data_IF_900242724541
#
_entry.id   IF_900242724541
#
_cell.length_a   1.000
_cell.length_b   1.000
_cell.length_c   1.000
_cell.angle_alpha   90.00
_cell.angle_beta   90.00
_cell.angle_gamma   90.00
#
_symmetry.space_group_name_H-M   'P 1'
#
loop_
_entity.id
_entity.type
_entity.pdbx_description
1 polymer ?
#
# COMPACT_ATOMS: atom_id res chain seq x y z
N UNK A 1 -16.04 0.70 21.35
CA UNK A 1 -16.08 1.15 20.31
C UNK A 1 -14.84 1.67 19.64
N UNK A 2 -14.14 0.50 18.28
CA UNK A 2 -13.19 0.73 18.14
C UNK A 2 -13.20 1.72 17.06
N UNK A 3 -11.96 2.94 17.03
CA UNK A 3 -12.11 4.14 16.15
C UNK A 3 -11.05 3.67 15.31
N UNK A 4 -11.64 3.65 14.21
CA UNK A 4 -10.88 3.08 12.61
C UNK A 4 -10.21 4.13 12.16
N UNK A 5 -10.70 5.48 12.17
CA UNK A 5 -9.95 6.78 11.60
C UNK A 5 -8.64 6.64 12.94
N UNK A 6 -8.32 6.83 14.18
CA UNK A 6 -7.03 6.66 14.91
C UNK A 6 -6.41 5.52 14.69
N UNK A 7 -7.08 4.02 14.15
CA UNK A 7 -6.40 2.83 14.11
C UNK A 7 -5.84 3.12 12.58
N UNK A 8 -6.06 3.76 11.35
CA UNK A 8 -5.81 3.93 10.55
C UNK A 8 -4.15 4.80 10.53
N UNK A 9 -4.82 5.93 11.06
CA UNK A 9 -3.08 7.16 11.23
C UNK A 9 -1.95 6.35 12.26
N UNK A 10 -2.82 5.12 13.18
CA UNK A 10 -1.10 4.28 13.94
C UNK A 10 -0.65 3.77 12.35
N UNK A 11 -1.25 2.63 11.94
CA UNK A 11 -0.24 2.28 10.81
C UNK A 11 0.17 2.85 9.71
N UNK A 12 -0.50 4.46 9.59
CA UNK A 12 0.24 5.54 8.69
C UNK A 12 1.47 5.74 9.21
N UNK A 13 1.64 6.08 10.45
CA UNK A 13 2.47 6.78 11.48
C UNK A 13 3.81 5.88 11.06
N UNK A 14 3.73 4.45 10.99
CA UNK A 14 4.57 3.10 11.36
C UNK A 14 5.40 3.41 10.15
N UNK A 15 4.47 3.29 8.97
CA UNK A 15 4.53 3.31 7.49
C UNK A 15 5.81 4.56 7.43
N UNK A 16 4.70 5.41 7.50
CA UNK A 16 5.66 7.07 7.13
C UNK A 16 7.33 6.91 7.87
N UNK A 17 7.29 6.65 9.18
CA UNK A 17 8.38 6.54 9.79
C UNK A 17 9.08 5.85 9.31
N UNK A 18 9.33 4.52 8.86
CA UNK A 18 10.04 3.76 7.90
C UNK A 18 10.70 4.74 7.25
N UNK A 19 9.76 5.48 6.06
CA UNK A 19 9.71 5.63 4.67
C UNK A 19 10.85 7.06 4.53
N UNK A 20 10.34 8.02 5.75
CA UNK A 20 11.64 8.82 6.20
C UNK A 20 13.23 8.51 6.46
N UNK A 21 13.07 7.28 7.16
CA UNK A 21 14.38 6.67 7.70
C UNK A 21 14.91 6.03 6.70
N UNK A 22 14.39 5.41 5.51
CA UNK A 22 14.86 5.03 4.19
C UNK A 22 15.38 6.27 3.07
N UNK A 23 14.31 7.16 3.67
CA UNK A 23 14.67 8.67 2.50
C UNK A 23 16.41 9.39 3.26
N UNK A 24 16.15 9.19 4.39
CA UNK A 24 17.64 9.27 5.14
C UNK A 24 19.13 8.99 4.86
N UNK A 25 18.63 7.44 4.33
CA UNK A 25 20.17 6.85 3.77
C UNK A 25 19.98 6.55 2.49
N UNK A 26 19.41 6.88 2.09
CA UNK A 26 19.43 6.65 0.44
C UNK A 26 18.61 7.86 -0.48
N UNK A 27 18.16 8.95 0.20
CA UNK A 27 17.22 9.57 -0.58
C UNK A 27 15.89 9.41 -1.27
N UNK A 28 16.05 10.37 -2.49
CA UNK A 28 15.21 9.87 -3.29
C UNK A 28 15.35 8.50 -4.72
N UNK A 29 15.89 7.76 -4.23
CA UNK A 29 16.60 7.08 -4.84
C UNK A 29 15.39 5.96 -6.21
N UNK A 30 14.34 5.76 -5.16
CA UNK A 30 13.26 5.63 -5.68
C UNK A 30 12.36 6.37 -6.97
N UNK A 31 12.97 7.80 -6.71
CA UNK A 31 12.17 8.48 -8.01
C UNK A 31 12.39 7.83 -9.34
N UNK A 32 13.49 7.00 -9.90
CA UNK A 32 13.94 6.87 -10.92
C UNK A 32 12.90 5.48 -11.44
N UNK A 33 12.58 4.80 -10.22
CA UNK A 33 11.47 3.31 -10.87
C UNK A 33 10.28 4.08 -11.61
N UNK A 34 10.44 3.14 -12.68
CA UNK A 34 9.05 3.13 -13.39
C UNK A 34 8.05 2.53 -12.95
N UNK A 35 6.62 2.62 -12.94
CA UNK A 35 5.08 2.14 -12.62
C UNK A 35 5.50 0.48 -12.94
N UNK A 36 5.69 -0.20 -14.09
CA UNK A 36 5.59 -1.88 -13.77
C UNK A 36 7.10 -2.33 -12.58
N UNK A 37 7.78 -1.30 -12.60
CA UNK A 37 9.45 -1.91 -11.40
C UNK A 37 8.31 -1.91 -9.99
N UNK A 38 7.40 -0.83 -9.46
CA UNK A 38 6.93 -0.74 -8.64
C UNK A 38 6.10 -1.94 -7.89
N UNK A 39 4.92 -2.37 -9.13
CA UNK A 39 4.51 -3.09 -9.02
C UNK A 39 4.56 -4.59 -8.74
N UNK A 40 5.04 -5.04 -9.73
CA UNK A 40 6.21 -5.90 -9.57
C UNK A 40 6.88 -6.11 -7.98
N UNK A 41 7.64 -4.84 -7.59
CA UNK A 41 8.10 -5.31 -5.95
C UNK A 41 7.28 -5.45 -5.14
N UNK A 42 5.61 -4.71 -5.37
CA UNK A 42 4.39 -5.20 -4.46
C UNK A 42 4.15 -6.27 -4.20
N UNK A 43 4.17 -6.99 -5.89
CA UNK A 43 3.64 -8.42 -6.01
C UNK A 43 4.11 -9.38 -5.39
N UNK A 44 5.76 -9.36 -5.57
CA UNK A 44 6.81 -10.16 -4.33
C UNK A 44 6.24 -10.06 -2.95
N UNK A 45 6.33 -9.03 -2.50
CA UNK A 45 5.81 -8.86 -0.93
C UNK A 45 4.23 -9.33 -0.99
N UNK A 46 3.27 -9.39 -1.61
CA UNK A 46 2.26 -9.72 -1.43
C UNK A 46 1.90 -11.03 -1.63
N UNK A 47 3.18 -11.78 -2.21
CA UNK A 47 2.94 -13.49 -3.38
C UNK A 47 3.74 -14.12 -1.50
N UNK A 48 5.03 -12.90 -0.97
CA UNK A 48 5.28 -13.60 0.13
C UNK A 48 4.51 -13.68 1.34
N UNK A 49 3.97 -12.57 1.85
CA UNK A 49 2.68 -12.42 2.79
C UNK A 49 1.76 -13.74 2.29
N UNK A 50 1.33 -14.07 1.46
CA UNK A 50 0.29 -15.38 0.92
C UNK A 50 1.15 -16.74 1.16
N UNK A 51 2.29 -16.89 0.85
CA UNK A 51 3.30 -18.03 1.47
C UNK A 51 3.47 -18.20 2.82
N UNK A 52 3.63 -16.93 3.20
CA UNK A 52 3.40 -17.32 5.36
C UNK A 52 2.32 -17.40 5.46
N UNK A 53 1.36 -17.12 5.40
CA UNK A 53 0.18 -17.55 5.44
C UNK A 53 -0.46 -19.02 5.27
N UNK A 54 0.20 -19.55 4.17
CA UNK A 54 -0.16 -21.10 3.84
C UNK A 54 1.00 -21.87 4.79
N UNK A 55 1.99 -21.72 4.82
CA UNK A 55 2.96 -22.12 6.16
C UNK A 55 2.34 -22.61 7.45
N UNK A 56 2.35 -23.79 8.26
CA UNK A 56 1.79 -23.92 9.49
C UNK A 56 3.14 -23.30 10.12
N UNK A 57 3.91 -23.74 10.08
CA UNK A 57 5.46 -23.30 11.00
C UNK A 57 5.57 -21.78 10.43
N UNK A 58 5.03 -20.68 11.07
CA UNK A 58 5.80 -18.98 10.87
C UNK A 58 6.25 -19.15 12.27
N UNK A 59 7.90 -19.16 11.74
CA UNK A 59 9.22 -18.65 12.68
C UNK A 59 9.28 -16.77 12.92
N UNK A 60 8.92 -16.45 12.22
CA UNK A 60 8.58 -14.59 13.17
C UNK A 60 7.27 -14.26 12.26
N UNK A 61 6.41 -14.00 13.14
CA UNK A 61 5.19 -13.10 13.16
C UNK A 61 5.47 -11.78 12.49
N UNK A 62 6.63 -11.39 12.47
CA UNK A 62 6.96 -9.96 12.17
C UNK A 62 6.61 -9.91 10.83
N UNK A 63 6.98 -11.04 9.69
CA UNK A 63 7.44 -10.89 8.61
C UNK A 63 6.16 -10.52 7.68
N UNK A 64 4.53 -10.73 7.89
CA UNK A 64 3.89 -10.26 7.59
C UNK A 64 4.18 -9.08 7.55
N UNK A 65 3.74 -8.36 8.75
CA UNK A 65 3.73 -7.00 8.97
C UNK A 65 4.77 -5.99 8.59
N UNK A 66 5.92 -6.69 8.39
CA UNK A 66 7.08 -6.03 7.30
C UNK A 66 6.55 -5.92 6.08
N UNK A 67 6.49 -7.09 5.62
CA UNK A 67 5.64 -6.99 4.11
C UNK A 67 4.09 -5.95 3.49
N UNK A 68 3.47 -6.08 4.85
CA UNK A 68 2.29 -4.95 4.27
C UNK A 68 3.03 -3.66 4.40
N UNK A 69 4.11 -2.96 5.52
CA UNK A 69 4.64 -2.10 4.99
C UNK A 69 5.19 -1.35 4.05
N UNK A 70 5.75 -2.74 3.74
CA UNK A 70 6.51 -2.21 2.56
C UNK A 70 5.60 -2.39 0.72
N UNK A 71 4.35 -3.05 1.02
CA UNK A 71 2.95 -2.70 0.10
C UNK A 71 2.34 -1.08 0.09
N UNK A 72 2.20 -1.12 1.14
CA UNK A 72 2.11 0.65 1.34
C UNK A 72 2.97 1.48 1.12
N UNK A 73 4.16 1.99 1.44
CA UNK A 73 4.85 2.98 1.15
C UNK A 73 5.55 2.44 -0.57
N UNK A 74 5.13 1.29 -1.02
CA UNK A 74 5.74 1.27 -2.81
C UNK A 74 4.34 1.69 -3.29
N UNK A 75 2.93 1.47 -2.90
CA UNK A 75 2.12 2.14 -3.49
C UNK A 75 1.79 3.41 -3.30
N UNK A 76 2.28 4.05 -2.39
CA UNK A 76 3.03 5.59 -1.69
C UNK A 76 3.51 6.32 -3.11
N UNK A 77 4.78 5.46 -3.51
CA UNK A 77 5.54 6.45 -4.00
C UNK A 77 4.81 6.18 -5.77
N UNK A 78 4.36 4.37 -5.89
CA UNK A 78 3.43 4.99 -7.46
C UNK A 78 2.77 5.50 -7.19
N UNK A 79 1.52 6.43 -6.46
CA UNK A 79 0.93 7.51 -6.47
C UNK A 79 1.57 8.58 -6.67
N UNK A 80 2.87 8.73 -6.32
CA UNK A 80 3.71 10.22 -6.49
C UNK A 80 4.32 10.00 -7.83
N UNK A 81 4.54 8.77 -8.34
CA UNK A 81 5.49 8.44 -9.78
C UNK A 81 4.33 9.07 -10.95
N UNK A 82 3.11 8.41 -10.38
CA UNK A 82 2.07 8.86 -11.53
C UNK A 82 2.06 10.15 -12.28
N UNK A 83 1.75 11.06 -10.29
CA UNK A 83 1.73 12.12 -10.37
C UNK A 83 2.90 13.10 -11.04
N UNK A 84 4.26 13.06 -10.79
CA UNK A 84 5.01 13.57 -10.92
C UNK A 84 6.41 13.62 -12.01
N UNK A 85 5.84 11.91 -12.75
CA UNK A 85 7.00 11.72 -13.44
C UNK A 85 7.50 10.62 -12.92
N UNK A 86 8.46 9.34 -14.08
CA UNK A 86 9.69 9.18 -13.53
C UNK A 86 11.04 9.95 -13.42
N UNK A 87 12.09 9.42 -13.42
CA UNK A 87 13.34 10.74 -13.79
C UNK A 87 14.65 10.01 -13.87
N UNK A 88 15.20 10.32 -14.31
CA UNK A 88 16.48 9.80 -14.38
C UNK A 88 18.06 9.95 -13.18
N UNK A 89 17.99 11.11 -12.49
CA UNK A 89 18.20 11.19 -11.22
C UNK A 89 17.45 11.28 -9.83
N UNK A 90 17.46 11.15 -8.88
CA UNK A 90 17.24 11.31 -8.03
C UNK A 90 17.28 13.41 -7.52
N UNK A 91 15.68 13.74 -7.59
CA UNK A 91 15.44 14.29 -7.66
C UNK A 91 14.65 15.62 -6.27
N UNK A 92 14.68 14.72 -5.26
CA UNK A 92 13.79 15.16 -4.23
C UNK A 92 13.91 15.19 -2.73
N UNK A 93 13.92 16.13 -1.94
CA UNK A 93 13.96 15.95 -0.38
C UNK A 93 13.31 15.32 0.30
N UNK A 94 13.75 15.36 1.04
CA UNK A 94 12.93 13.97 2.65
C UNK A 94 11.93 14.99 2.66
N UNK A 95 12.22 16.69 3.00
CA UNK A 95 10.39 17.38 3.01
C UNK A 95 9.84 16.94 2.02
N UNK A 96 10.08 17.32 0.95
CA UNK A 96 9.11 17.30 -0.29
C UNK A 96 8.86 16.08 -0.59
N UNK A 97 9.39 14.72 -0.21
CA UNK A 97 8.90 13.51 -0.55
C UNK A 97 7.76 13.19 0.53
N UNK A 98 8.00 13.58 1.68
CA UNK A 98 7.03 13.46 3.15
C UNK A 98 5.66 14.80 3.15
N UNK A 99 5.99 15.46 2.01
CA UNK A 99 4.80 16.22 1.97
C UNK A 99 3.80 15.07 1.04
N UNK A 100 4.14 14.81 -0.09
CA UNK A 100 3.58 14.28 -1.33
C UNK A 100 3.38 12.79 -0.71
N UNK A 101 4.17 12.23 0.58
CA UNK A 101 3.52 11.46 1.18
C UNK A 101 2.50 11.64 1.91
N UNK A 102 2.29 12.31 2.46
CA UNK A 102 1.01 12.79 3.48
C UNK A 102 -0.23 12.97 2.46
N UNK A 103 0.29 13.90 1.52
CA UNK A 103 -1.27 14.39 0.28
C UNK A 103 -1.71 12.85 -0.56
N UNK A 104 -0.75 11.93 -0.34
CA UNK A 104 -1.44 10.76 -0.61
C UNK A 104 -2.32 10.14 -0.16
N UNK A 105 -1.90 9.81 1.34
CA UNK A 105 -2.37 8.92 2.16
C UNK A 105 -3.48 10.15 2.73
N UNK A 106 -3.50 11.77 2.64
CA UNK A 106 -4.78 11.96 2.84
C UNK A 106 -6.08 11.59 1.97
N UNK A 107 -5.43 11.44 0.51
CA UNK A 107 -6.80 11.29 -0.33
C UNK A 107 -7.37 9.77 -0.22
N UNK A 108 -6.38 9.01 0.05
CA UNK A 108 -6.46 7.20 0.07
C UNK A 108 -7.48 7.24 1.53
N UNK A 109 -6.91 8.00 2.39
CA UNK A 109 -7.86 7.84 3.83
C UNK A 109 -9.50 8.12 2.95
N UNK A 110 -9.68 9.55 2.90
CA UNK A 110 -11.06 9.75 2.09
C UNK A 110 -11.77 8.83 1.65
N UNK A 111 -10.84 8.42 0.58
CA UNK A 111 -11.47 7.29 -0.07
C UNK A 111 -12.03 5.69 0.87
N UNK A 112 -11.21 5.38 1.78
CA UNK A 112 -11.62 4.39 2.89
C UNK A 112 -13.03 4.80 3.84
N UNK A 113 -12.88 6.41 4.04
CA UNK A 113 -14.05 6.73 5.07
C UNK A 113 -15.21 6.84 4.03
N UNK A 114 -15.18 7.13 2.79
CA UNK A 114 -16.70 6.90 2.45
C UNK A 114 -16.96 6.24 1.83
N UNK A 115 -15.82 4.87 1.51
CA UNK A 115 -16.75 3.58 1.38
C UNK A 115 -17.36 3.13 3.21
N UNK A 116 -16.23 2.98 3.76
CA UNK A 116 -17.10 3.02 5.01
C UNK A 116 -18.32 3.36 5.80
N UNK A 117 -18.31 4.75 4.66
CA UNK A 117 -19.88 5.24 5.07
C UNK A 117 -21.14 4.59 4.30
N UNK A 118 -20.48 3.62 2.75
CA UNK A 118 -21.36 3.15 2.15
C UNK A 118 -22.16 2.03 2.50
N UNK A 119 -20.46 1.12 2.84
CA UNK A 119 -20.38 -0.48 3.31
C UNK A 119 -20.34 -1.11 4.63
N UNK A 120 -20.24 0.47 5.58
CA UNK A 120 -20.03 0.02 7.07
C UNK A 120 -18.59 -0.68 7.05
N UNK A 121 -17.97 -1.19 8.13
CA UNK A 121 -16.84 -1.58 8.38
C UNK A 121 -16.65 -3.02 7.92
N UNK A 122 -17.00 -3.06 7.24
CA UNK A 122 -17.61 -4.76 6.76
C UNK A 122 -15.63 -5.51 6.49
N UNK A 123 -14.89 -4.90 6.21
CA UNK A 123 -13.38 -5.43 6.23
C UNK A 123 -13.20 -5.81 7.60
N UNK A 124 -13.84 -5.34 8.50
CA UNK A 124 -13.57 -6.08 10.17
C UNK A 124 -13.62 -7.40 10.15
N UNK A 125 -14.86 -8.22 9.55
CA UNK A 125 -15.26 -9.08 9.14
C UNK A 125 -14.41 -10.40 8.21
N UNK A 126 -13.46 -9.25 7.78
CA UNK A 126 -12.54 -10.06 6.87
C UNK A 126 -11.44 -10.69 7.24
N UNK A 127 -10.79 -12.01 6.81
CA UNK A 127 -9.93 -12.36 7.06
C UNK A 127 -8.68 -11.36 6.89
N UNK A 128 -7.64 -11.68 6.87
CA UNK A 128 -6.06 -11.00 6.67
C UNK A 128 -5.80 -11.78 5.28
N UNK A 129 -6.11 -12.81 5.18
CA UNK A 129 -6.13 -14.04 4.16
C UNK A 129 -7.05 -13.48 3.07
N UNK A 130 -7.73 -13.11 3.12
CA UNK A 130 -8.63 -12.53 1.79
C UNK A 130 -8.44 -10.83 1.86
N UNK A 131 -7.85 -10.33 2.30
CA UNK A 131 -7.40 -9.07 2.38
C UNK A 131 -5.91 -8.83 1.34
N UNK A 132 -5.13 -10.15 1.71
CA UNK A 132 -3.82 -10.10 0.68
C UNK A 132 -4.91 -10.75 -0.65
N UNK A 133 -5.12 -11.64 -0.66
CA UNK A 133 -5.73 -12.10 -1.68
C UNK A 133 -6.74 -10.80 -2.71
N UNK A 134 -6.91 -10.15 -1.86
CA UNK A 134 -7.61 -8.82 -2.79
C UNK A 134 -6.55 -7.82 -3.51
N UNK A 135 -5.63 -7.68 -2.47
CA UNK A 135 -4.53 -7.23 -2.85
C UNK A 135 -3.88 -7.72 -4.52
N UNK A 136 -3.58 -9.18 -4.16
CA UNK A 136 -3.31 -9.45 -5.26
C UNK A 136 -3.72 -9.48 -6.41
N UNK A 137 -5.27 -9.78 -6.68
CA UNK A 137 -5.99 -9.53 -7.41
C UNK A 137 -6.23 -8.22 -8.13
N UNK A 138 -5.83 -6.88 -7.30
CA UNK A 138 -5.63 -5.43 -8.00
C UNK A 138 -4.45 -5.17 -8.39
N UNK A 139 -3.25 -6.39 -8.23
CA UNK A 139 -1.93 -6.33 -9.09
C UNK A 139 -2.25 -7.13 -9.89
N UNK A 140 -3.18 -7.91 -10.18
CA UNK A 140 -3.28 -8.64 -11.90
C UNK A 140 -4.11 -7.46 -12.22
N UNK A 141 -5.15 -6.54 -11.80
CA UNK A 141 -5.48 -5.74 -12.66
C UNK A 141 -4.96 -4.17 -12.99
N UNK A 142 -4.23 -4.19 -12.55
CA UNK A 142 -2.57 -2.79 -12.52
C UNK A 142 -1.97 -3.22 -13.63
N UNK A 143 -0.91 -4.83 -13.43
CA UNK A 143 -0.67 -5.34 -14.81
C UNK A 143 -1.30 -5.28 -15.97
N UNK A 144 -2.62 -6.11 -16.23
CA UNK A 144 -3.30 -5.72 -17.50
C UNK A 144 -3.62 -4.42 -18.20
N UNK A 145 -3.83 -3.90 -16.90
CA UNK A 145 -3.78 -2.44 -17.58
C UNK A 145 -2.39 -1.57 -17.89
N UNK A 146 -1.72 -1.85 -16.97
CA UNK A 146 -0.18 -1.43 -17.53
C UNK A 146 0.38 -2.31 -19.12
N UNK A 147 -0.39 -3.37 -19.15
CA UNK A 147 0.61 -4.04 -20.64
C UNK A 147 -0.71 -3.57 -21.91
N UNK A 148 -2.15 -2.86 -21.25
CA UNK A 148 -3.02 -2.45 -22.15
C UNK A 148 -2.62 -0.61 -22.43
N UNK A 149 -1.25 -0.25 -21.97
CA UNK A 149 -0.70 1.61 -22.05
C UNK A 149 -1.67 2.16 -21.58
N UNK A 150 -2.39 1.29 -20.41
CA UNK A 150 -3.37 2.40 -19.10
C UNK A 150 -4.63 2.91 -19.26
N UNK A 151 -5.78 2.12 -20.77
CA UNK A 151 -6.39 1.76 -21.39
C UNK A 151 -7.41 0.77 -20.37
N UNK A 152 -8.56 1.19 -20.14
CA UNK A 152 -9.65 0.50 -19.45
C UNK A 152 -10.70 1.12 -20.28
N UNK A 153 -11.74 -0.38 -20.22
CA UNK A 153 -13.06 -0.32 -20.99
C UNK A 153 -14.01 0.35 -19.83
N UNK A 154 -14.33 -0.32 -18.84
CA UNK A 154 -14.99 0.62 -17.61
C UNK A 154 -14.37 0.20 -16.27
N UNK A 155 -13.18 -0.22 -15.95
CA UNK A 155 -12.71 -0.11 -14.78
C UNK A 155 -11.92 0.95 -14.74
N UNK A 156 -11.69 1.36 -12.89
CA UNK A 156 -11.18 2.29 -12.81
C UNK A 156 -10.31 2.21 -12.93
N UNK A 157 -9.19 3.52 -13.32
CA UNK A 157 -7.67 3.91 -13.23
C UNK A 157 -6.78 2.98 -11.95
N UNK A 158 -5.41 3.42 -12.99
CA UNK A 158 -4.15 2.42 -12.08
C UNK A 158 -4.02 3.48 -10.38
N UNK A 159 -4.25 4.66 -10.56
CA UNK A 159 -4.69 4.96 -9.28
C UNK A 159 -5.43 4.87 -8.02
N UNK A 160 -6.67 3.90 -8.59
CA UNK A 160 -7.65 3.99 -7.60
C UNK A 160 -6.91 2.58 -7.28
N UNK A 161 -6.62 1.65 -7.98
CA UNK A 161 -6.10 0.14 -7.56
C UNK A 161 -5.01 0.46 -6.29
N UNK A 162 -4.12 1.23 -6.35
CA UNK A 162 -2.85 1.36 -5.59
C UNK A 162 -3.69 2.08 -4.39
N UNK A 163 -4.48 3.34 -4.16
CA UNK A 163 -5.65 3.45 -3.18
C UNK A 163 -6.20 2.50 -2.73
N UNK A 164 -6.75 1.30 -3.31
CA UNK A 164 -7.54 0.09 -2.81
C UNK A 164 -6.57 -0.83 -2.35
N UNK A 165 -5.42 -1.01 -2.51
CA UNK A 165 -4.02 -1.59 -1.81
C UNK A 165 -3.76 -1.27 -0.58
N UNK A 166 -3.65 -0.01 -0.99
CA UNK A 166 -3.19 1.00 0.61
C UNK A 166 -4.10 0.23 1.67
N UNK A 167 -5.55 0.62 1.11
CA UNK A 167 -6.10 0.29 2.33
C UNK A 167 -6.78 -0.94 2.58
N UNK A 168 -6.53 -1.74 1.56
CA UNK A 168 -6.56 -3.22 2.60
C UNK A 168 -5.25 -3.87 2.47
N UNK A 169 -3.96 -3.39 2.75
CA UNK A 169 -3.14 -3.71 3.42
C UNK A 169 -3.15 -2.91 4.74
N UNK A 170 -3.61 -1.50 4.62
CA UNK A 170 -4.04 -0.95 6.28
C UNK A 170 -5.04 -1.74 7.23
N UNK A 171 -5.86 -1.88 6.60
CA UNK A 171 -7.07 -2.93 7.14
C UNK A 171 -6.55 -4.89 7.92
N UNK A 172 -5.59 -4.57 7.16
CA UNK A 172 -4.72 -6.02 7.50
C UNK A 172 -3.88 -5.63 8.43
N UNK A 173 -3.50 -4.74 8.42
CA UNK A 173 -2.38 -4.11 9.71
C UNK A 173 -3.10 -3.81 11.00
N UNK A 174 -4.11 -3.33 10.50
CA UNK A 174 -5.11 -2.94 11.96
C UNK A 174 -5.82 -4.46 12.46
N UNK A 175 -5.73 -5.69 11.67
CA UNK A 175 -6.44 -7.11 12.07
C UNK A 175 -5.25 -7.54 13.07
N UNK A 176 -3.80 -7.16 12.36
CA UNK A 176 -2.71 -7.82 13.08
C UNK A 176 -2.12 -7.67 14.10
N UNK A 177 -2.54 -5.77 14.42
CA UNK A 177 -2.61 -5.24 15.51
C UNK A 177 -3.53 -5.70 16.91
N UNK A 178 -4.64 -5.64 16.24
CA UNK A 178 -6.10 -6.32 17.47
C UNK A 178 -5.29 -7.66 17.80
N UNK A 179 -4.82 -8.72 17.04
CA UNK A 179 -4.65 -10.02 17.60
C UNK A 179 -3.18 -9.86 18.36
N UNK A 180 -2.66 -9.09 18.36
CA UNK A 180 -1.14 -8.87 19.41
C UNK A 180 -1.94 -8.40 20.63
N UNK A 181 -3.27 -7.97 20.95
CA UNK A 181 -3.25 -7.31 22.25
C UNK A 181 -4.02 -8.07 23.06
#
# INVERSE_FOLDING_TARGET
MQDTSKQYDAVVDTCKSLFIKKMGDYGSAWRILRLPSLTDQIFIKAQRIRSLQQNDVRKVDEGEVSEFIGIINYCIMALIQLEKGVVEQPDMSTLEATKLYEEKVSVTKRLMEDKNHDYGEAWRDMRVSSLTDLILQKLLRVKQIEDNKGKTIVSEGIDANYQDMINYAIFAMIHLNEDKS
#
